data_IF_597121516199
#
_entry.id   IF_597121516199
#
_cell.length_a   1.000
_cell.length_b   1.000
_cell.length_c   1.000
_cell.angle_alpha   90.00
_cell.angle_beta   90.00
_cell.angle_gamma   90.00
#
_symmetry.space_group_name_H-M   'P 1'
#
loop_
_entity.id
_entity.type
_entity.pdbx_description
1 polymer ?
#
# COMPACT_ATOMS: atom_id res chain seq x y z
N UNK A 1 34.73 2.37 18.58
CA UNK A 1 33.22 2.85 19.43
C UNK A 1 32.36 3.03 18.02
N UNK A 2 31.54 1.99 17.72
CA UNK A 2 30.98 2.36 16.40
C UNK A 2 29.95 3.07 16.86
N UNK A 3 29.08 4.18 16.32
CA UNK A 3 28.46 4.92 16.71
C UNK A 3 26.72 3.77 16.51
N UNK A 4 25.58 3.98 17.89
CA UNK A 4 24.91 3.48 18.02
C UNK A 4 24.24 3.29 16.77
N UNK A 5 23.91 2.96 15.95
CA UNK A 5 23.08 3.31 14.73
C UNK A 5 21.53 3.39 14.91
N UNK A 6 20.82 4.99 14.50
CA UNK A 6 20.04 5.64 14.96
C UNK A 6 18.78 4.65 14.80
N UNK A 7 17.90 4.24 15.80
CA UNK A 7 16.99 3.53 15.20
C UNK A 7 15.71 3.78 14.85
N UNK A 8 15.96 4.93 14.21
CA UNK A 8 15.15 5.68 12.93
C UNK A 8 15.00 4.83 11.55
N UNK A 9 14.03 4.56 11.31
CA UNK A 9 14.20 3.86 9.75
C UNK A 9 13.49 4.91 8.87
N UNK A 10 14.26 4.83 7.71
CA UNK A 10 13.94 6.09 6.68
C UNK A 10 14.39 5.61 5.50
N UNK A 11 13.05 5.62 4.52
CA UNK A 11 13.15 5.07 2.69
C UNK A 11 12.96 6.46 2.38
N UNK A 12 13.79 6.77 1.32
CA UNK A 12 13.59 7.96 0.15
C UNK A 12 13.47 7.55 -0.74
N UNK A 13 12.99 8.28 -1.97
CA UNK A 13 12.62 7.89 -3.00
C UNK A 13 14.29 7.69 -4.03
N UNK A 14 14.17 6.99 -5.04
CA UNK A 14 15.31 7.03 -5.33
C UNK A 14 15.02 7.82 -6.40
N UNK A 15 16.23 8.99 -6.94
CA UNK A 15 16.34 9.80 -7.94
C UNK A 15 16.41 9.43 -9.33
N UNK A 16 15.19 9.42 -9.83
CA UNK A 16 14.92 9.45 -11.24
C UNK A 16 16.01 10.44 -11.91
N UNK A 17 16.88 9.03 -13.30
CA UNK A 17 17.48 10.14 -14.21
C UNK A 17 17.31 11.50 -14.91
N UNK A 18 16.02 11.60 -14.95
CA UNK A 18 15.04 12.74 -15.20
C UNK A 18 15.54 13.64 -14.30
N UNK A 19 16.05 13.43 -13.11
CA UNK A 19 16.52 14.76 -11.64
C UNK A 19 17.49 15.01 -11.79
N UNK A 20 18.46 13.80 -12.30
CA UNK A 20 19.76 14.30 -12.87
C UNK A 20 19.96 14.83 -13.69
N UNK A 21 19.03 15.20 -14.72
CA UNK A 21 19.98 16.09 -15.83
C UNK A 21 19.11 17.63 -15.51
N UNK A 22 17.81 17.92 -14.85
CA UNK A 22 17.51 18.95 -14.81
C UNK A 22 17.65 20.05 -14.15
N UNK A 23 19.12 20.04 -13.43
CA UNK A 23 19.92 20.70 -12.56
C UNK A 23 19.12 21.48 -11.46
N UNK A 24 17.81 21.14 -11.02
CA UNK A 24 16.97 21.44 -9.57
C UNK A 24 17.49 20.45 -8.62
N UNK A 25 18.39 21.24 -8.18
CA UNK A 25 19.34 20.25 -6.96
C UNK A 25 17.62 20.01 -5.95
N UNK A 26 17.44 18.79 -5.63
CA UNK A 26 16.08 18.43 -4.63
C UNK A 26 16.34 17.60 -3.91
N UNK A 27 16.27 18.09 -2.46
CA UNK A 27 16.36 17.23 -1.18
C UNK A 27 15.78 15.72 -1.41
N UNK A 28 16.59 14.89 -1.01
CA UNK A 28 15.86 13.22 -0.76
C UNK A 28 14.42 13.55 -0.49
N UNK A 29 13.67 13.25 -1.39
CA UNK A 29 11.86 12.97 -0.44
C UNK A 29 11.43 12.20 0.20
N UNK A 30 11.09 11.97 1.27
CA UNK A 30 10.97 10.90 2.25
C UNK A 30 9.56 9.99 1.90
N UNK A 31 9.99 8.74 1.31
CA UNK A 31 8.89 7.94 0.90
C UNK A 31 7.84 7.68 2.11
N UNK A 32 8.79 7.16 3.08
CA UNK A 32 8.47 6.21 4.34
C UNK A 32 9.19 6.50 5.40
N UNK A 33 9.14 7.36 6.68
CA UNK A 33 9.56 7.70 7.97
C UNK A 33 9.07 6.51 9.18
N UNK A 34 9.82 5.61 10.23
CA UNK A 34 9.26 5.42 11.66
C UNK A 34 10.33 5.65 12.19
N UNK A 35 9.89 6.70 13.12
CA UNK A 35 11.12 7.24 14.67
C UNK A 35 9.92 7.01 15.46
N UNK A 36 10.62 8.09 16.85
CA UNK A 36 9.77 8.55 18.13
C UNK A 36 8.51 9.31 17.99
N UNK A 37 7.98 10.19 16.65
CA UNK A 37 6.62 10.77 16.53
C UNK A 37 5.74 9.78 15.40
N UNK A 38 6.04 8.62 14.94
CA UNK A 38 5.27 8.06 14.93
C UNK A 38 5.76 7.52 13.27
N UNK A 39 4.69 7.27 12.31
CA UNK A 39 5.39 6.86 10.75
C UNK A 39 4.57 8.12 9.76
N UNK A 40 5.71 8.46 9.41
CA UNK A 40 5.59 9.47 7.88
C UNK A 40 5.38 8.82 6.64
N UNK A 41 4.15 8.54 6.04
CA UNK A 41 3.89 8.29 4.85
C UNK A 41 3.94 9.43 4.02
N UNK A 42 4.84 9.56 2.75
CA UNK A 42 5.53 10.40 1.90
C UNK A 42 4.38 10.38 0.72
N UNK A 43 3.92 11.71 0.73
CA UNK A 43 2.99 11.70 -1.14
C UNK A 43 3.49 11.03 -2.00
N UNK A 44 3.22 10.89 -3.41
CA UNK A 44 3.26 10.37 -4.41
C UNK A 44 4.48 11.78 -5.05
N UNK A 45 5.45 11.70 -5.29
CA UNK A 45 6.69 12.32 -6.19
C UNK A 45 5.70 13.67 -6.67
N UNK A 46 4.33 13.60 -7.63
CA UNK A 46 3.74 14.35 -7.91
C UNK A 46 3.21 15.65 -7.58
N UNK A 47 2.39 14.94 -6.07
CA UNK A 47 1.74 15.36 -5.17
C UNK A 47 2.13 15.40 -3.78
N UNK A 48 3.50 15.53 -3.38
CA UNK A 48 4.01 15.15 -2.14
C UNK A 48 3.40 15.49 -1.18
N UNK A 49 3.87 17.06 -1.53
CA UNK A 49 3.16 17.99 -0.33
C UNK A 49 1.32 17.40 0.12
N UNK A 50 0.49 17.52 -0.92
CA UNK A 50 -0.76 17.18 -0.45
C UNK A 50 -1.17 15.74 0.27
N UNK A 51 -0.13 14.55 -0.03
CA UNK A 51 -0.65 13.16 0.66
C UNK A 51 0.61 13.08 1.39
N UNK A 52 1.19 13.78 2.10
CA UNK A 52 2.27 13.80 3.04
C UNK A 52 1.92 14.02 4.57
N UNK A 53 1.34 12.86 5.35
CA UNK A 53 1.08 13.00 6.84
C UNK A 53 1.94 11.91 7.34
N UNK A 54 1.88 12.66 8.91
CA UNK A 54 2.75 11.94 9.89
C UNK A 54 1.42 10.99 10.99
N UNK A 55 1.62 10.06 10.96
CA UNK A 55 0.19 9.54 12.05
C UNK A 55 0.87 8.89 13.67
N UNK A 56 0.38 9.42 14.23
CA UNK A 56 1.48 8.50 15.52
C UNK A 56 1.19 7.43 16.40
N UNK A 57 2.10 6.95 16.66
CA UNK A 57 2.38 5.08 16.75
C UNK A 57 0.81 5.04 17.81
N UNK A 58 0.33 6.13 19.05
CA UNK A 58 -0.67 5.81 19.34
C UNK A 58 -2.14 5.39 18.30
N UNK A 59 -1.82 5.84 17.49
CA UNK A 59 -3.28 5.78 16.75
C UNK A 59 -3.34 4.54 15.41
N UNK A 60 -1.90 3.81 15.47
CA UNK A 60 -1.41 2.64 14.60
C UNK A 60 -2.01 1.22 15.37
N UNK A 61 -2.53 0.49 14.64
CA UNK A 61 -2.69 -0.70 15.34
C UNK A 61 -1.25 -1.62 14.76
N UNK A 62 -1.46 -1.31 13.30
CA UNK A 62 -0.78 -2.31 12.16
C UNK A 62 0.03 -1.75 11.50
N UNK A 63 1.63 -2.23 11.04
CA UNK A 63 2.40 -1.67 9.50
C UNK A 63 1.88 -2.56 8.47
N UNK A 64 1.17 -2.58 7.68
CA UNK A 64 0.83 -4.02 6.45
C UNK A 64 1.76 -3.38 5.13
N UNK A 65 2.35 -4.59 4.90
CA UNK A 65 3.28 -4.42 3.62
C UNK A 65 2.27 -5.44 2.91
N UNK A 66 2.01 -5.41 1.74
CA UNK A 66 1.23 -6.49 0.79
C UNK A 66 2.32 -6.10 0.03
N UNK A 67 1.91 -7.11 -1.36
CA UNK A 67 1.76 -6.85 -3.02
C UNK A 67 0.64 -7.11 -3.72
N UNK A 68 0.37 -7.13 -4.76
CA UNK A 68 -0.80 -7.56 -5.55
C UNK A 68 0.02 -7.62 -6.98
N UNK A 69 -0.28 -8.88 -8.02
CA UNK A 69 0.07 -9.15 -9.30
C UNK A 69 -0.77 -9.13 -9.95
N UNK A 70 -1.10 -8.86 -11.37
CA UNK A 70 -1.74 -8.71 -12.63
C UNK A 70 -1.09 -10.12 -13.41
N UNK A 71 -1.48 -11.11 -14.27
CA UNK A 71 -1.03 -11.40 -14.93
C UNK A 71 0.17 -10.68 -16.31
N UNK A 72 1.43 -11.69 -16.12
CA UNK A 72 2.36 -10.91 -16.84
C UNK A 72 3.11 -9.29 -16.47
N UNK A 73 2.51 -8.80 -15.00
CA UNK A 73 3.26 -7.59 -14.77
C UNK A 73 4.11 -7.97 -13.18
N UNK A 74 4.51 -6.98 -13.17
CA UNK A 74 5.13 -6.98 -12.24
C UNK A 74 4.42 -7.11 -10.86
N UNK A 75 5.11 -7.22 -9.64
CA UNK A 75 4.19 -6.85 -8.15
C UNK A 75 4.25 -5.23 -7.84
N UNK A 76 2.97 -4.93 -7.75
CA UNK A 76 2.63 -3.74 -7.13
C UNK A 76 3.16 -3.71 -5.87
N UNK A 77 4.06 -3.55 -4.93
CA UNK A 77 4.16 -3.53 -3.46
C UNK A 77 3.63 -1.98 -2.83
N UNK A 78 2.86 -2.49 -2.17
CA UNK A 78 2.15 -1.26 -1.09
C UNK A 78 2.83 -1.01 0.60
N UNK A 79 2.82 -0.26 0.85
CA UNK A 79 2.67 -0.14 2.54
C UNK A 79 1.54 0.73 3.15
N UNK A 80 0.96 0.40 4.27
CA UNK A 80 -0.37 0.91 4.66
C UNK A 80 -0.61 0.64 6.28
N UNK A 81 -1.28 1.64 6.31
CA UNK A 81 -1.41 1.26 8.14
C UNK A 81 -2.88 0.88 8.30
N UNK A 82 -2.75 0.06 9.26
CA UNK A 82 -4.21 -0.26 10.15
C UNK A 82 -4.23 0.57 11.55
N UNK A 83 -5.19 1.49 11.32
CA UNK A 83 -5.42 2.52 12.14
C UNK A 83 -6.61 2.08 13.32
N UNK A 84 -6.43 2.15 14.64
CA UNK A 84 -6.97 2.52 15.55
C UNK A 84 -8.34 2.69 15.41
N UNK A 85 -9.49 2.19 16.12
CA UNK A 85 -10.60 2.30 15.69
C UNK A 85 -10.80 3.93 16.36
N UNK A 86 -11.89 4.65 15.70
CA UNK A 86 -12.38 6.01 15.82
C UNK A 86 -11.01 7.16 15.35
N UNK A 87 -9.78 6.65 14.90
CA UNK A 87 -8.76 7.67 14.29
C UNK A 87 -9.44 7.73 12.69
N UNK A 88 -9.39 8.87 12.39
CA UNK A 88 -9.54 9.22 10.76
C UNK A 88 -9.21 8.86 9.92
N UNK A 89 -8.90 8.67 8.65
CA UNK A 89 -8.08 8.42 7.27
C UNK A 89 -7.10 9.34 7.63
N UNK A 90 -6.11 9.08 6.79
CA UNK A 90 -4.98 9.27 6.46
C UNK A 90 -4.92 9.91 5.27
N UNK A 91 -4.44 10.94 4.50
CA UNK A 91 -4.29 11.93 3.11
C UNK A 91 -3.91 10.72 2.28
N UNK A 92 -4.29 9.86 1.37
CA UNK A 92 -3.59 9.53 0.25
C UNK A 92 -4.13 9.30 -0.60
N UNK A 93 -3.31 8.54 -2.17
CA UNK A 93 -3.48 8.82 -3.51
C UNK A 93 -5.17 8.18 -3.18
N UNK A 94 -5.02 6.93 -2.58
CA UNK A 94 -6.18 6.00 -2.66
C UNK A 94 -7.40 5.94 -1.13
N UNK A 95 -7.80 7.63 -0.77
CA UNK A 95 -8.58 7.68 -0.08
C UNK A 95 -9.85 7.89 -0.38
N UNK A 96 -10.11 7.49 -1.64
CA UNK A 96 -11.04 7.62 -2.22
C UNK A 96 -11.81 6.73 -3.04
N UNK A 97 -10.72 5.32 -2.74
CA UNK A 97 -10.68 4.20 -3.47
C UNK A 97 -12.53 3.53 -2.89
N UNK A 98 -13.31 3.09 -3.69
CA UNK A 98 -14.13 2.50 -3.06
C UNK A 98 -14.40 1.11 -2.71
N UNK A 99 -15.05 0.80 -1.70
CA UNK A 99 -15.01 -0.84 -1.08
C UNK A 99 -15.09 -2.06 -2.35
N UNK A 100 -15.46 -1.87 -3.28
CA UNK A 100 -15.33 -2.53 -3.91
C UNK A 100 -14.34 -2.68 -5.40
N UNK A 101 -13.66 -1.65 -5.23
CA UNK A 101 -12.59 -1.60 -6.25
C UNK A 101 -11.37 -2.06 -4.89
N UNK A 102 -11.29 -1.63 -4.04
CA UNK A 102 -10.73 -2.11 -2.98
C UNK A 102 -10.59 -3.97 -2.82
N UNK A 103 -11.95 -4.07 -2.53
CA UNK A 103 -11.61 -5.97 -2.30
C UNK A 103 -11.46 -6.47 -4.21
N UNK A 104 -11.33 -6.13 -5.10
CA UNK A 104 -11.39 -6.62 -6.44
C UNK A 104 -9.49 -5.96 -6.28
N UNK A 105 -8.55 -5.64 -6.20
CA UNK A 105 -7.85 -5.31 -5.79
C UNK A 105 -6.49 -6.07 -5.11
N UNK A 106 -7.20 -6.31 -3.68
CA UNK A 106 -6.49 -6.81 -2.38
C UNK A 106 -7.84 -7.62 -2.14
N UNK A 107 -8.73 -8.22 -1.65
CA UNK A 107 -9.41 -9.45 -1.04
C UNK A 107 -9.22 -9.63 0.30
N UNK A 108 -7.71 -10.11 0.39
CA UNK A 108 -7.06 -10.21 1.70
C UNK A 108 -6.28 -9.23 2.26
N UNK A 109 -6.71 -7.83 1.81
CA UNK A 109 -6.16 -6.63 3.12
C UNK A 109 -7.37 -6.11 3.24
N UNK A 110 -7.68 -5.64 4.09
CA UNK A 110 -8.87 -4.93 5.38
C UNK A 110 -9.09 -3.43 4.84
N UNK A 111 -10.19 -3.24 4.03
CA UNK A 111 -10.15 -2.13 3.32
C UNK A 111 -9.67 -0.84 3.62
N UNK A 112 -9.98 -0.59 4.86
CA UNK A 112 -9.10 0.89 5.83
C UNK A 112 -7.37 0.96 5.49
N UNK A 113 -7.03 -0.50 5.52
CA UNK A 113 -5.39 -0.35 4.83
C UNK A 113 -5.12 0.27 3.64
N UNK A 114 -6.20 -0.61 2.56
CA UNK A 114 -5.77 -0.92 1.68
C UNK A 114 -5.93 1.44 1.18
N UNK A 115 -7.00 2.07 1.59
CA UNK A 115 -7.43 3.47 1.91
C UNK A 115 -5.92 4.24 2.29
N UNK A 116 -5.29 3.67 3.70
CA UNK A 116 -4.52 4.05 3.83
C UNK A 116 -2.97 3.31 3.65
N UNK A 117 -2.41 3.26 2.20
CA UNK A 117 -1.62 3.02 2.25
C UNK A 117 -0.81 3.84 1.32
N UNK A 118 0.55 3.47 0.75
CA UNK A 118 1.52 3.77 -0.38
C UNK A 118 2.30 3.12 -1.18
N UNK A 119 1.94 3.12 -2.27
CA UNK A 119 3.02 2.49 -3.69
C UNK A 119 4.47 2.42 -2.97
N UNK A 120 4.97 1.69 -3.38
CA UNK A 120 6.82 1.42 -3.20
C UNK A 120 7.00 1.12 -4.66
N UNK A 121 7.06 2.49 -5.06
CA UNK A 121 7.63 2.67 -6.33
C UNK A 121 8.74 3.83 -6.48
N UNK A 122 9.77 3.45 -6.96
CA UNK A 122 10.85 4.18 -6.75
C UNK A 122 11.34 4.50 -5.74
N UNK A 123 11.43 3.46 -4.85
CA UNK A 123 11.31 2.90 -3.38
C UNK A 123 11.71 1.99 -2.72
N UNK A 124 12.16 1.22 -1.83
CA UNK A 124 12.44 -0.25 -1.09
C UNK A 124 12.05 -0.23 0.37
N UNK A 125 11.48 -1.25 0.65
CA UNK A 125 11.23 -0.72 2.41
C UNK A 125 12.11 -2.46 2.43
N UNK A 126 12.96 -2.03 3.32
CA UNK A 126 13.93 -2.98 4.00
C UNK A 126 13.02 -3.82 5.47
N UNK A 127 12.52 -4.82 5.53
CA UNK A 127 11.22 -5.23 6.83
C UNK A 127 12.40 -5.47 7.83
N UNK A 128 13.69 -5.69 8.31
CA UNK A 128 14.83 -5.84 8.71
C UNK A 128 15.15 -4.25 10.00
N UNK A 129 15.11 -4.01 8.82
CA UNK A 129 15.59 -2.10 9.19
C UNK A 129 13.51 -1.54 10.34
N UNK A 130 12.62 -2.00 9.50
CA UNK A 130 11.60 -0.82 9.86
C UNK A 130 11.04 -1.98 11.35
N UNK A 131 11.13 -2.97 11.13
CA UNK A 131 10.90 -4.02 12.42
C UNK A 131 11.72 -3.58 13.44
N UNK A 132 12.94 -3.65 13.55
CA UNK A 132 14.28 -2.98 14.80
C UNK A 132 13.64 -1.53 14.76
N UNK A 133 12.88 -0.42 13.88
CA UNK A 133 12.79 0.71 14.84
C UNK A 133 11.13 0.65 15.05
N UNK A 134 9.96 -0.17 14.75
CA UNK A 134 9.04 -0.41 15.16
C UNK A 134 9.54 -1.07 16.74
N UNK A 135 10.29 -1.78 16.60
CA UNK A 135 10.41 -2.79 18.07
C UNK A 135 11.13 -1.95 19.27
N UNK A 136 11.56 -0.80 18.71
CA UNK A 136 12.22 0.28 20.10
C UNK A 136 10.88 1.73 20.18
N UNK A 137 10.55 1.92 19.08
CA UNK A 137 9.24 3.08 19.22
C UNK A 137 7.78 2.94 19.40
N UNK A 138 7.59 1.27 19.01
CA UNK A 138 6.29 0.95 19.51
C UNK A 138 5.73 -0.41 19.52
N UNK A 139 6.69 -1.55 19.94
CA UNK A 139 6.43 -2.94 20.10
C UNK A 139 5.43 -2.98 20.41
N UNK A 140 4.17 -2.47 20.34
CA UNK A 140 2.50 -2.61 20.58
C UNK A 140 2.13 -2.75 19.42
N UNK A 141 2.99 -2.04 18.10
CA UNK A 141 2.22 -1.82 16.91
C UNK A 141 2.68 -3.09 15.87
N UNK A 142 2.21 -4.44 15.36
CA UNK A 142 2.29 -4.99 14.71
C UNK A 142 3.11 -4.89 13.52
N UNK A 143 4.12 -5.05 12.81
CA UNK A 143 4.72 -5.44 11.53
C UNK A 143 3.86 -6.58 11.11
N UNK A 144 2.65 -6.44 9.77
CA UNK A 144 2.04 -7.52 9.02
C UNK A 144 2.92 -7.67 7.78
N UNK A 145 3.31 -8.60 7.38
CA UNK A 145 4.13 -9.53 5.92
C UNK A 145 3.13 -10.09 5.52
N UNK A 146 2.18 -9.25 4.21
CA UNK A 146 1.21 -10.48 3.38
C UNK A 146 2.58 -10.94 2.20
N UNK A 147 1.99 -12.61 2.01
CA UNK A 147 2.72 -12.76 0.60
C UNK A 147 2.14 -11.69 -0.71
N UNK A 148 2.58 -12.05 -1.68
CA UNK A 148 2.23 -11.69 -3.38
C UNK A 148 0.67 -12.54 -3.85
N UNK A 149 -0.40 -11.79 -3.72
CA UNK A 149 -1.51 -11.87 -4.02
C UNK A 149 -1.69 -11.86 -5.53
N UNK A 150 -1.87 -13.01 -5.93
CA UNK A 150 -1.76 -12.99 -7.60
C UNK A 150 -3.26 -12.36 -7.93
N UNK A 151 -4.09 -11.17 -8.86
CA UNK A 151 -5.38 -11.26 -9.12
C UNK A 151 -5.47 -11.44 -10.27
N UNK A 152 -6.71 -12.65 -9.97
CA UNK A 152 -6.75 -13.38 -11.11
C UNK A 152 -7.83 -11.87 -11.98
N UNK A 153 -7.77 -11.72 -13.52
CA UNK A 153 -8.81 -11.24 -13.92
C UNK A 153 -10.49 -11.72 -14.16
N UNK A 154 -10.83 -10.68 -13.24
CA UNK A 154 -12.43 -10.98 -13.71
C UNK A 154 -12.67 -11.19 -15.18
N UNK A 155 -12.49 -11.89 -15.78
CA UNK A 155 -12.88 -12.12 -17.49
C UNK A 155 -14.26 -10.77 -17.55
N UNK A 156 -14.51 -10.51 -19.00
CA UNK A 156 -15.62 -9.87 -19.36
C UNK A 156 -16.91 -10.83 -18.47
N UNK A 157 -17.82 -10.49 -17.51
CA UNK A 157 -18.72 -11.01 -17.08
C UNK A 157 -19.44 -11.55 -18.09
N UNK A 158 -19.65 -12.81 -17.96
CA UNK A 158 -20.65 -13.92 -18.51
C UNK A 158 -22.17 -13.30 -18.03
N UNK A 159 -22.54 -12.45 -18.89
CA UNK A 159 -24.20 -11.78 -18.83
C UNK A 159 -24.21 -13.27 -20.09
N UNK A 160 -24.84 -14.18 -19.02
CA UNK A 160 -25.85 -15.32 -19.38
C UNK A 160 -25.76 -16.34 -18.38
N UNK A 161 -27.25 -15.78 -17.60
CA UNK A 161 -27.58 -16.51 -16.78
C UNK A 161 -29.13 -16.64 -16.61
N UNK A 162 -30.03 -17.25 -17.86
CA UNK A 162 -31.22 -17.98 -17.97
C UNK A 162 -32.03 -17.95 -16.89
N UNK A 163 -33.10 -17.32 -17.68
CA UNK A 163 -34.71 -17.74 -17.25
C UNK A 163 -35.69 -18.26 -18.79
N UNK A 164 -36.18 -18.93 -18.31
CA UNK A 164 -37.03 -20.14 -19.86
C UNK A 164 -36.55 -20.65 -21.12
N UNK A 165 -36.23 -22.02 -21.07
CA UNK A 165 -37.33 -22.33 -20.12
C UNK A 165 -38.17 -23.18 -22.41
N UNK A 166 -37.31 -23.97 -22.18
CA UNK A 166 -38.00 -24.91 -24.33
C UNK A 166 -36.99 -25.32 -24.67
N UNK A 167 -36.84 -26.68 -24.76
CA UNK A 167 -35.88 -27.70 -25.49
C UNK A 167 -36.55 -27.55 -27.09
N UNK A 168 -35.78 -26.82 -27.83
CA UNK A 168 -35.90 -26.93 -29.35
C UNK A 168 -35.92 -27.89 -30.27
N UNK A 169 -35.26 -29.08 -29.51
CA UNK A 169 -35.38 -30.74 -29.65
C UNK A 169 -36.35 -31.48 -29.92
N UNK A 170 -37.35 -31.42 -29.28
CA UNK A 170 -38.72 -31.91 -29.16
C UNK A 170 -39.80 -31.28 -30.27
N UNK A 171 -39.45 -31.68 -31.82
CA UNK A 171 -40.17 -31.84 -32.51
C UNK A 171 -40.00 -32.50 -33.97
N UNK A 172 -41.11 -33.72 -33.76
CA UNK A 172 -41.47 -34.84 -34.86
C UNK A 172 -41.06 -36.15 -34.62
N UNK A 173 -41.93 -37.36 -34.90
CA UNK A 173 -42.67 -37.04 -36.34
C UNK A 173 -44.16 -36.64 -35.84
#
# INVERSE_FOLDING_TARGET
MTAPHSPVYQAYYTRTPLQLFSGLGWKRLVAFRADESGVTLGGPVTRYRRFTAVVPWRDIEAVVVWATKKTMERPIRRIGLKLRQGVPDVPGPDSTISPQTAASAAPHIEYQVVRNNRVIVFWKVDHIRLATAMQVFAPQVQLRVHPVHKVVPQGPGTLLGNGSGGSIFDILP
#
